data_IF_652048750071
#
_entry.id   IF_652048750071
#
_cell.length_a   1.000
_cell.length_b   1.000
_cell.length_c   1.000
_cell.angle_alpha   90.00
_cell.angle_beta   90.00
_cell.angle_gamma   90.00
#
_symmetry.space_group_name_H-M   'P 1'
#
loop_
_entity.id
_entity.type
_entity.pdbx_description
1 polymer ?
#
# COMPACT_ATOMS: atom_id res chain seq x y z
N UNK A 1 0.06 18.04 13.25
CA UNK A 1 0.48 17.15 14.39
C UNK A 1 -0.16 15.68 14.06
N UNK A 2 0.18 14.58 14.41
CA UNK A 2 -0.15 13.45 13.97
C UNK A 2 -1.44 12.67 15.12
N UNK A 3 -1.91 12.26 15.18
CA UNK A 3 -2.79 11.76 16.62
C UNK A 3 -2.87 10.14 15.99
N UNK A 4 -2.55 8.78 16.49
CA UNK A 4 -2.34 7.82 16.83
C UNK A 4 -4.05 7.29 16.94
N UNK A 5 -4.56 6.48 16.07
CA UNK A 5 -5.76 5.89 16.00
C UNK A 5 -5.42 4.43 15.85
N UNK A 6 -6.21 3.25 17.08
CA UNK A 6 -6.36 1.83 16.35
C UNK A 6 -6.86 1.53 14.95
N UNK A 7 -6.70 0.69 14.46
CA UNK A 7 -7.41 0.03 13.22
C UNK A 7 -8.38 -0.41 13.61
N UNK A 8 -8.92 -1.47 14.41
CA UNK A 8 -10.06 -1.36 14.69
C UNK A 8 -11.00 -0.40 15.15
N UNK A 9 -10.93 0.71 15.41
CA UNK A 9 -11.67 1.92 15.96
C UNK A 9 -12.17 2.35 14.04
N UNK A 10 -11.34 2.55 13.03
CA UNK A 10 -11.51 2.16 11.74
C UNK A 10 -12.84 1.21 10.93
N UNK A 11 -12.42 -0.15 11.38
CA UNK A 11 -13.27 -0.92 10.99
C UNK A 11 -14.43 -1.14 11.76
N UNK A 12 -14.69 -0.81 13.29
CA UNK A 12 -15.95 -0.46 13.60
C UNK A 12 -16.95 0.23 13.18
N UNK A 13 -16.17 1.93 12.86
CA UNK A 13 -17.06 2.97 12.94
C UNK A 13 -16.47 3.63 11.71
N UNK A 14 -16.74 3.27 10.76
CA UNK A 14 -16.04 3.35 9.41
C UNK A 14 -16.47 4.83 8.86
N UNK A 15 -17.69 5.48 9.36
CA UNK A 15 -17.76 7.13 9.35
C UNK A 15 -17.01 7.94 10.16
N UNK A 16 -15.98 7.68 10.81
CA UNK A 16 -14.54 7.77 11.68
C UNK A 16 -13.57 8.52 10.66
N UNK A 17 -13.53 7.46 9.54
CA UNK A 17 -12.67 7.48 8.06
C UNK A 17 -13.21 8.51 7.50
N UNK A 18 -14.29 9.26 7.49
CA UNK A 18 -14.18 9.84 6.76
C UNK A 18 -14.53 11.66 7.35
N UNK A 19 -14.24 11.99 8.79
CA UNK A 19 -14.11 13.11 9.51
C UNK A 19 -12.24 13.19 9.20
N UNK A 20 -12.24 14.65 9.16
CA UNK A 20 -11.10 15.41 9.37
C UNK A 20 -10.14 15.32 10.13
N UNK A 21 -8.92 15.30 9.76
CA UNK A 21 -7.99 15.09 10.95
C UNK A 21 -8.13 16.11 11.74
N UNK A 22 -6.70 16.34 12.91
CA UNK A 22 -7.36 17.09 13.99
C UNK A 22 -6.66 18.18 13.45
N UNK A 23 -7.20 19.71 13.98
CA UNK A 23 -7.00 20.83 13.41
C UNK A 23 -5.61 21.20 13.15
N UNK A 24 -5.43 21.83 12.06
CA UNK A 24 -3.90 22.31 11.60
C UNK A 24 -3.44 21.76 10.47
N UNK A 25 -2.20 22.56 9.60
CA UNK A 25 -1.67 22.13 8.66
C UNK A 25 -0.74 21.12 9.04
N UNK A 26 -0.73 20.22 8.38
CA UNK A 26 -0.18 18.49 8.05
C UNK A 26 -0.20 18.04 9.23
N UNK A 27 -1.21 18.01 9.63
CA UNK A 27 -2.82 16.91 10.51
C UNK A 27 -2.69 15.53 9.86
N UNK A 28 -2.70 14.77 10.66
CA UNK A 28 -3.07 13.42 9.99
C UNK A 28 -3.74 12.26 11.40
N UNK A 29 -4.12 11.01 10.88
CA UNK A 29 -4.29 9.98 11.77
C UNK A 29 -3.21 9.34 11.29
N UNK A 30 -2.33 8.57 12.27
CA UNK A 30 -0.96 7.61 11.89
C UNK A 30 -2.21 6.23 12.61
N UNK A 31 -2.33 5.07 11.75
CA UNK A 31 -3.53 4.02 11.96
C UNK A 31 -2.20 2.35 12.66
N UNK A 32 -2.35 2.33 13.70
CA UNK A 32 -1.62 1.70 14.34
C UNK A 32 -2.38 0.50 14.78
N UNK A 33 -1.75 -0.71 14.98
CA UNK A 33 -2.61 -1.85 15.03
C UNK A 33 -2.50 -1.62 16.67
N UNK A 34 -3.54 -2.44 16.85
CA UNK A 34 -4.15 -2.61 18.44
C UNK A 34 -4.26 -4.35 18.84
N UNK A 35 -3.65 -4.10 20.52
CA UNK A 35 -3.87 -5.68 20.71
C UNK A 35 -5.02 -6.40 20.56
N UNK A 36 -6.57 -5.63 20.39
CA UNK A 36 -7.94 -6.64 19.75
C UNK A 36 -7.76 -6.75 18.44
N UNK A 37 -6.74 -6.16 17.41
CA UNK A 37 -6.96 -6.86 16.40
C UNK A 37 -5.78 -8.07 15.94
N UNK A 38 -5.33 -8.65 17.21
CA UNK A 38 -4.78 -9.81 16.98
C UNK A 38 -5.81 -11.03 16.63
N UNK A 39 -7.19 -11.31 17.11
CA UNK A 39 -8.01 -12.11 17.10
C UNK A 39 -9.07 -11.76 16.15
N UNK A 40 -8.81 -10.81 14.98
CA UNK A 40 -9.37 -10.29 13.38
C UNK A 40 -8.06 -11.47 12.98
N UNK A 41 -7.07 -11.84 13.29
CA UNK A 41 -6.18 -12.54 12.26
C UNK A 41 -6.54 -13.99 12.24
N UNK A 42 -7.22 -14.46 13.15
CA UNK A 42 -7.81 -16.21 13.22
C UNK A 42 -8.50 -16.67 11.67
N UNK A 43 -8.08 -16.84 11.25
CA UNK A 43 -8.81 -17.61 10.80
C UNK A 43 -7.97 -19.58 10.88
N UNK A 44 -8.26 -19.54 11.40
CA UNK A 44 -7.89 -21.13 11.58
C UNK A 44 -8.15 -22.50 10.40
N UNK A 45 -6.84 -22.43 10.20
CA UNK A 45 -6.42 -23.63 9.46
C UNK A 45 -5.05 -23.91 9.05
N UNK A 46 -4.54 -25.26 9.59
CA UNK A 46 -3.28 -25.87 9.62
C UNK A 46 -2.13 -25.73 10.55
N UNK A 47 -1.85 -26.33 11.29
CA UNK A 47 -1.04 -26.60 12.04
C UNK A 47 0.48 -25.19 12.59
N UNK A 48 0.03 -24.65 13.28
CA UNK A 48 0.78 -24.00 14.18
C UNK A 48 1.95 -22.75 13.50
N UNK A 49 2.29 -22.38 12.42
CA UNK A 49 2.92 -21.26 12.02
C UNK A 49 2.53 -20.07 11.15
N UNK A 50 0.87 -19.87 11.29
CA UNK A 50 0.38 -19.04 10.11
C UNK A 50 -0.78 -17.85 11.08
N UNK A 51 -0.28 -17.15 11.84
CA UNK A 51 -1.33 -16.23 12.08
C UNK A 51 -1.49 -14.87 11.21
N UNK A 52 -2.76 -14.72 10.89
CA UNK A 52 -3.39 -14.30 9.67
C UNK A 52 -2.33 -12.91 9.25
N UNK A 53 -1.14 -13.17 8.26
CA UNK A 53 -0.49 -12.06 7.89
C UNK A 53 -1.45 -11.09 6.72
N UNK A 54 -2.03 -11.77 6.22
CA UNK A 54 -3.07 -11.22 4.91
C UNK A 54 -4.01 -10.05 5.45
N UNK A 55 -3.75 -8.31 4.37
CA UNK A 55 -4.69 -7.77 5.02
C UNK A 55 -5.84 -7.87 4.35
N UNK A 56 -7.13 -7.45 5.26
CA UNK A 56 -8.48 -8.17 4.75
C UNK A 56 -9.08 -6.78 4.40
N UNK A 57 -8.60 -5.40 4.47
CA UNK A 57 -9.55 -4.24 3.58
C UNK A 57 -9.02 -2.94 4.30
N UNK A 58 -9.40 -1.87 3.66
CA UNK A 58 -9.10 -0.60 4.46
C UNK A 58 -9.81 -0.21 5.53
N UNK A 59 -9.18 0.60 6.11
CA UNK A 59 -7.53 1.12 5.86
C UNK A 59 -6.63 0.46 6.26
N UNK A 60 -5.37 0.87 5.84
CA UNK A 60 -3.83 -0.07 5.89
C UNK A 60 -3.27 0.80 7.16
N UNK A 61 -2.97 -0.56 7.97
CA UNK A 61 -1.83 0.32 9.34
C UNK A 61 -0.42 0.49 8.41
N UNK A 62 -0.55 1.72 9.57
CA UNK A 62 0.92 2.31 9.05
C UNK A 62 2.16 2.00 9.75
N UNK A 63 2.16 1.24 10.73
CA UNK A 63 3.16 0.91 11.89
C UNK A 63 3.85 -0.68 11.42
N UNK A 64 3.38 -1.44 10.13
CA UNK A 64 4.05 -2.41 9.51
C UNK A 64 4.75 -2.32 8.17
N UNK A 65 5.65 -2.67 8.40
CA UNK A 65 5.72 -3.51 6.66
C UNK A 65 4.56 -4.23 6.24
N UNK A 66 4.10 -4.19 4.73
CA UNK A 66 3.39 -4.67 3.57
C UNK A 66 4.20 -5.29 2.88
N UNK A 67 3.91 -6.43 2.08
CA UNK A 67 4.17 -7.27 0.97
C UNK A 67 2.70 -6.79 0.24
N UNK A 68 2.98 -5.95 -1.06
CA UNK A 68 2.23 -6.04 -2.24
C UNK A 68 2.79 -7.52 -2.87
N UNK A 69 1.51 -8.15 -3.73
CA UNK A 69 2.02 -9.33 -4.22
C UNK A 69 0.89 -9.46 -5.52
N UNK A 70 1.26 -9.48 -6.54
CA UNK A 70 0.86 -10.03 -7.71
C UNK A 70 0.89 -11.18 -8.67
N UNK A 71 0.01 -12.26 -8.53
CA UNK A 71 0.28 -13.13 -9.94
C UNK A 71 0.09 -13.05 -11.16
N UNK A 72 1.06 -13.06 -12.06
CA UNK A 72 0.54 -13.45 -13.11
C UNK A 72 0.28 -14.37 -13.99
N UNK A 73 -0.80 -15.36 -14.58
CA UNK A 73 -0.40 -16.79 -15.26
C UNK A 73 -0.60 -16.28 -16.93
N UNK A 74 0.26 -17.19 -17.31
CA UNK A 74 0.58 -17.20 -18.72
C UNK A 74 1.00 -18.23 -18.92
N UNK A 75 -0.29 -19.27 -19.65
CA UNK A 75 -0.44 -20.55 -19.67
C UNK A 75 0.13 -21.22 -18.84
N UNK A 76 1.07 -22.39 -18.77
CA UNK A 76 1.74 -22.86 -17.50
C UNK A 76 2.36 -22.18 -16.01
N UNK A 77 3.40 -21.02 -16.77
CA UNK A 77 3.64 -20.58 -16.40
C UNK A 77 3.00 -19.24 -15.58
N UNK A 78 3.57 -19.30 -13.54
CA UNK A 78 3.25 -18.34 -13.44
C UNK A 78 4.19 -17.62 -12.57
N UNK A 79 4.41 -16.43 -12.38
CA UNK A 79 4.81 -15.46 -12.34
C UNK A 79 4.67 -14.47 -10.90
N UNK A 80 5.23 -14.63 -10.33
CA UNK A 80 4.47 -13.71 -8.94
C UNK A 80 5.50 -12.68 -8.73
N UNK A 81 5.22 -11.13 -8.52
CA UNK A 81 5.85 -9.82 -8.67
C UNK A 81 5.36 -9.75 -7.23
N UNK A 82 6.75 -8.97 -6.59
CA UNK A 82 6.56 -8.33 -4.88
C UNK A 82 6.60 -6.91 -4.73
N UNK A 83 6.43 -6.09 -3.63
CA UNK A 83 7.25 -5.37 -3.39
C UNK A 83 6.88 -4.88 -1.63
N UNK A 84 7.81 -4.90 -0.83
CA UNK A 84 7.92 -4.46 0.18
C UNK A 84 7.63 -3.20 0.73
N UNK A 85 6.59 -2.36 1.07
CA UNK A 85 6.57 -1.28 1.32
C UNK A 85 6.01 -0.95 2.55
N UNK A 86 6.05 0.62 3.25
CA UNK A 86 5.58 1.28 4.77
C UNK A 86 4.04 1.65 3.79
N UNK A 87 2.96 1.91 4.16
CA UNK A 87 1.93 3.05 3.55
C UNK A 87 1.51 3.40 4.42
N UNK A 88 1.93 5.18 3.71
CA UNK A 88 1.48 6.47 4.75
C UNK A 88 0.14 7.11 4.42
N UNK A 89 -1.03 7.24 5.18
CA UNK A 89 -1.65 8.01 4.22
C UNK A 89 -1.74 9.48 4.43
N UNK A 90 -1.91 10.20 2.99
CA UNK A 90 -1.66 11.55 3.00
C UNK A 90 -2.28 12.57 4.06
N UNK A 91 -2.03 13.39 4.71
CA UNK A 91 -1.85 14.36 5.54
C UNK A 91 -3.17 15.52 4.88
N UNK A 92 -3.90 16.17 5.64
CA UNK A 92 -4.72 16.91 5.50
C UNK A 92 -5.90 16.57 4.37
N UNK A 93 -5.94 15.27 4.55
CA UNK A 93 -7.23 14.37 3.82
C UNK A 93 -8.03 13.27 4.63
N UNK A 94 -9.23 13.60 4.77
CA UNK A 94 -9.75 11.90 5.81
C UNK A 94 -9.31 10.60 5.22
N UNK A 95 -9.20 9.65 6.30
CA UNK A 95 -8.81 8.49 5.98
C UNK A 95 -9.56 7.53 4.91
N UNK A 96 -10.65 7.81 4.64
CA UNK A 96 -11.52 7.69 3.46
C UNK A 96 -11.24 8.17 2.05
N UNK A 97 -10.20 8.84 2.43
CA UNK A 97 -9.79 9.70 0.86
C UNK A 97 -8.98 8.21 -0.24
N UNK A 98 -8.61 7.59 1.32
CA UNK A 98 -7.92 6.00 0.76
C UNK A 98 -6.58 6.50 -0.51
N UNK A 99 -6.33 7.92 -0.30
CA UNK A 99 -4.80 8.39 -0.46
C UNK A 99 -3.39 8.29 -0.02
N UNK A 100 -2.83 7.41 -0.50
CA UNK A 100 -1.18 6.67 0.30
C UNK A 100 -0.13 6.80 -0.55
N UNK A 101 0.93 7.17 0.30
CA UNK A 101 2.56 7.09 -0.41
C UNK A 101 2.91 5.68 -0.07
N UNK A 102 4.05 5.36 -0.96
CA UNK A 102 4.26 4.11 -0.46
C UNK A 102 5.86 3.98 -0.47
N UNK A 103 6.00 4.12 0.65
CA UNK A 103 7.98 3.96 0.72
C UNK A 103 8.40 2.66 0.84
N UNK A 104 9.56 2.30 -0.03
CA UNK A 104 10.32 1.04 -0.32
C UNK A 104 10.42 0.78 1.08
N UNK A 105 10.33 -0.04 1.24
CA UNK A 105 10.85 -0.92 2.98
C UNK A 105 11.94 -1.50 2.73
N UNK A 106 12.82 -2.42 2.14
CA UNK A 106 14.00 -3.31 1.76
C UNK A 106 14.62 -2.90 0.41
N UNK A 107 15.50 -3.24 0.06
CA UNK A 107 16.70 -3.33 -0.78
C UNK A 107 17.22 -1.81 -0.72
N UNK A 108 17.92 -1.56 -2.09
CA UNK A 108 19.08 -0.44 -2.48
C UNK A 108 18.49 0.86 -2.50
N UNK A 109 16.82 0.98 -2.17
CA UNK A 109 16.08 2.30 -2.37
C UNK A 109 14.95 2.47 -1.42
N UNK A 110 15.43 1.79 -0.12
CA UNK A 110 14.62 2.07 0.94
C UNK A 110 14.55 3.45 1.37
N UNK A 111 13.44 3.50 1.60
CA UNK A 111 13.49 5.25 2.33
C UNK A 111 13.01 6.38 1.34
N UNK A 112 12.80 5.61 -0.17
CA UNK A 112 12.19 6.56 -1.19
C UNK A 112 10.91 6.11 -1.88
N UNK A 113 9.90 6.84 -1.92
CA UNK A 113 8.74 7.04 -2.52
C UNK A 113 8.50 6.32 -4.07
N UNK A 114 7.88 5.10 -4.19
CA UNK A 114 7.32 4.78 -4.71
C UNK A 114 6.54 5.95 -6.17
N UNK A 115 6.68 6.14 -6.98
CA UNK A 115 6.02 7.54 -8.35
C UNK A 115 5.76 6.81 -9.38
N UNK A 116 4.76 7.35 -9.67
CA UNK A 116 3.42 6.76 -11.00
C UNK A 116 4.72 7.56 -12.16
N UNK A 117 4.50 6.88 -13.44
CA UNK A 117 5.36 7.14 -14.09
C UNK A 117 4.26 8.31 -15.02
N UNK A 118 4.44 8.87 -15.83
CA UNK A 118 3.52 9.80 -16.56
C UNK A 118 3.89 9.33 -18.59
N UNK A 119 2.91 10.29 -19.38
CA UNK A 119 3.33 10.12 -20.58
C UNK A 119 4.68 10.12 -21.40
N UNK A 120 5.01 11.48 -20.90
CA UNK A 120 6.71 11.24 -21.41
C UNK A 120 7.76 9.95 -21.06
N UNK A 121 7.44 9.40 -19.98
CA UNK A 121 8.30 8.95 -18.93
C UNK A 121 8.12 7.15 -20.49
N UNK A 122 6.72 7.30 -21.44
CA UNK A 122 6.44 6.08 -21.93
C UNK A 122 7.63 5.92 -23.22
N UNK A 123 8.16 4.56 -23.63
CA UNK A 123 8.56 3.98 -24.49
C UNK A 123 8.01 3.62 -25.96
N UNK A 124 8.25 3.93 -26.90
CA UNK A 124 7.66 3.19 -28.23
C UNK A 124 7.59 1.69 -28.05
N UNK A 125 6.65 0.87 -27.79
CA UNK A 125 6.58 -0.51 -28.08
C UNK A 125 6.51 -1.09 -29.54
N UNK A 126 6.70 -2.69 -30.11
CA UNK A 126 6.47 -3.07 -30.72
C UNK A 126 4.46 -2.52 -30.98
N UNK A 127 3.96 -2.11 -31.86
CA UNK A 127 2.50 -1.37 -31.99
C UNK A 127 1.59 -0.87 -30.81
N UNK A 128 2.47 -0.39 -29.60
CA UNK A 128 1.84 0.38 -28.68
C UNK A 128 2.50 0.92 -27.78
N UNK A 129 2.45 2.07 -26.93
CA UNK A 129 3.04 2.65 -25.90
C UNK A 129 3.25 1.76 -24.80
N UNK A 130 4.81 1.38 -24.80
CA UNK A 130 5.22 0.81 -23.30
C UNK A 130 5.27 1.76 -21.96
N UNK A 131 4.90 1.68 -21.09
CA UNK A 131 4.62 2.77 -20.16
C UNK A 131 6.36 1.61 -19.08
N UNK A 132 6.86 2.10 -19.04
CA UNK A 132 8.39 2.83 -18.21
C UNK A 132 8.31 3.22 -16.95
N UNK A 133 8.15 1.90 -15.71
CA UNK A 133 8.04 2.16 -14.59
C UNK A 133 9.44 3.56 -13.79
N UNK A 134 8.71 4.22 -13.17
CA UNK A 134 9.52 5.81 -12.55
C UNK A 134 10.82 5.41 -11.48
N UNK A 135 12.05 5.38 -11.24
CA UNK A 135 12.66 4.81 -10.13
C UNK A 135 12.11 5.36 -8.97
N UNK A 136 11.91 5.01 -7.98
CA UNK A 136 11.38 6.20 -6.91
C UNK A 136 12.23 6.83 -6.44
N UNK A 137 11.85 8.23 -5.76
CA UNK A 137 12.10 9.29 -5.29
C UNK A 137 12.16 9.58 -3.92
N UNK A 138 12.90 10.88 -3.48
CA UNK A 138 12.63 11.13 -2.14
C UNK A 138 11.35 12.31 -1.86
N UNK A 139 10.81 12.06 -0.87
CA UNK A 139 9.49 12.41 -0.72
C UNK A 139 9.55 13.88 -0.85
N UNK A 140 8.33 14.31 -1.95
CA UNK A 140 7.73 15.63 -2.04
C UNK A 140 6.70 15.66 -1.63
N UNK A 141 5.98 16.54 -0.80
CA UNK A 141 4.83 16.44 -0.56
C UNK A 141 3.59 17.24 -1.98
N UNK A 142 4.64 18.17 -2.48
CA UNK A 142 3.96 18.79 -3.96
C UNK A 142 3.98 18.09 -4.77
N UNK A 143 4.65 16.71 -4.76
CA UNK A 143 4.40 15.91 -6.07
C UNK A 143 3.17 14.69 -5.76
N UNK A 144 1.98 15.51 -7.22
CA UNK A 144 0.94 14.20 -6.72
C UNK A 144 1.19 12.95 -7.59
N UNK A 145 2.36 12.77 -7.99
CA UNK A 145 2.39 11.80 -8.51
C UNK A 145 3.26 10.75 -7.76
N UNK A 146 3.60 11.03 -6.47
CA UNK A 146 4.21 10.22 -5.32
C UNK A 146 2.85 10.05 -4.72
N UNK A 147 1.25 10.05 -4.92
CA UNK A 147 0.42 9.96 -4.49
C UNK A 147 -0.54 9.21 -5.38
N UNK A 148 -0.74 7.63 -4.63
CA UNK A 148 -1.89 6.45 -5.18
C UNK A 148 -3.19 6.63 -4.69
N UNK A 149 -4.12 6.49 -5.00
CA UNK A 149 -5.83 6.20 -4.65
C UNK A 149 -6.51 4.80 -4.49
N UNK A 150 -6.10 4.22 -3.55
CA UNK A 150 -6.13 2.22 -3.36
C UNK A 150 -7.34 2.35 -2.97
N UNK A 151 -8.01 1.39 -4.54
CA UNK A 151 -9.57 0.87 -3.41
C UNK A 151 -9.59 -0.62 -3.55
N UNK A 152 -10.31 -1.20 -2.71
CA UNK A 152 -11.09 -2.53 -2.03
C UNK A 152 -12.09 -2.97 -3.26
N UNK A 153 -11.40 -3.74 -3.97
CA UNK A 153 -12.50 -4.57 -5.15
C UNK A 153 -13.25 -5.55 -4.26
N UNK A 154 -12.59 -6.42 -3.54
CA UNK A 154 -13.01 -7.46 -2.59
C UNK A 154 -12.40 -8.01 -1.28
N UNK A 155 -12.87 -8.53 -0.48
CA UNK A 155 -11.99 -9.28 0.78
C UNK A 155 -10.86 -9.50 -0.15
N UNK A 156 -9.51 -8.59 1.05
CA UNK A 156 -7.97 -9.07 0.78
C UNK A 156 -7.92 -8.65 -1.06
N UNK A 157 -8.57 -7.94 -1.62
CA UNK A 157 -7.99 -7.88 -3.02
C UNK A 157 -8.40 -6.41 -3.13
N UNK A 158 -7.04 -5.59 -4.03
CA UNK A 158 -6.86 -4.23 -4.39
C UNK A 158 -6.62 -4.17 -5.67
N UNK A 159 -6.85 -2.35 -5.97
CA UNK A 159 -6.22 -2.04 -6.93
C UNK A 159 -5.94 -0.52 -6.58
N UNK A 160 -4.92 0.07 -7.63
CA UNK A 160 -4.23 1.62 -7.16
C UNK A 160 -4.49 2.01 -8.62
N UNK A 161 -4.71 3.31 -8.31
CA UNK A 161 -4.66 4.76 -9.53
C UNK A 161 -3.98 5.56 -9.21
N UNK A 162 -3.50 6.33 -9.84
CA UNK A 162 -2.66 7.85 -9.81
C UNK A 162 -3.93 8.81 -9.45
N UNK A 163 -2.83 9.90 -8.44
CA UNK A 163 -3.99 11.06 -8.08
C UNK A 163 -3.71 11.79 -9.64
N UNK A 164 -2.80 11.84 -9.60
CA UNK A 164 -2.52 12.87 -11.07
C UNK A 164 -2.99 12.04 -12.09
N UNK A 165 -4.17 13.09 -13.25
CA UNK A 165 -4.93 12.48 -14.13
C UNK A 165 -4.20 11.64 -15.07
N UNK A 166 -2.67 12.30 -15.40
CA UNK A 166 -2.09 11.65 -16.60
C UNK A 166 -1.00 11.21 -15.93
N UNK A 167 -1.05 10.61 -14.82
CA UNK A 167 -0.28 9.27 -14.05
C UNK A 167 -0.68 7.77 -13.94
N UNK A 168 0.76 6.99 -14.25
CA UNK A 168 0.67 5.50 -13.98
C UNK A 168 1.46 5.22 -13.08
N UNK A 169 0.34 4.57 -12.23
CA UNK A 169 0.93 3.79 -11.03
C UNK A 169 2.15 2.53 -11.44
N UNK A 170 3.48 2.53 -10.55
CA UNK A 170 4.34 1.07 -10.92
C UNK A 170 3.93 -0.07 -11.27
N UNK A 171 4.00 -1.17 -12.36
CA UNK A 171 3.07 -2.10 -12.37
C UNK A 171 2.84 -2.88 -11.72
N UNK A 172 3.06 -3.36 -10.85
CA UNK A 172 2.49 -4.46 -9.69
C UNK A 172 1.13 -3.24 -9.12
N UNK A 173 1.42 -2.03 -8.89
CA UNK A 173 0.56 -1.17 -8.29
C UNK A 173 -1.26 -1.18 -9.48
N UNK A 174 -0.77 -0.89 -10.66
CA UNK A 174 -1.80 -0.70 -11.49
C UNK A 174 -2.65 -1.65 -12.29
N UNK A 175 -2.03 -3.00 -11.55
CA UNK A 175 -2.54 -4.61 -11.90
C UNK A 175 -3.77 -4.45 -11.38
N UNK A 176 -4.70 -5.03 -11.24
CA UNK A 176 -6.17 -5.17 -10.55
C UNK A 176 -5.93 -6.95 -9.84
N UNK A 177 -6.81 -6.58 -8.50
CA UNK A 177 -7.13 -7.66 -7.86
C UNK A 177 -5.36 -8.41 -7.29
N UNK A 178 -4.44 -7.17 -6.84
CA UNK A 178 -3.53 -7.54 -5.87
C UNK A 178 -3.61 -7.86 -4.81
N UNK A 179 -2.94 -8.31 -3.88
CA UNK A 179 -3.23 -8.75 -2.38
C UNK A 179 -1.99 -7.88 -1.44
N UNK A 180 -2.08 -7.65 -0.19
CA UNK A 180 -0.95 -6.90 0.57
C UNK A 180 -1.05 -8.26 1.95
N UNK A 181 0.07 -8.51 2.15
CA UNK A 181 0.18 -9.30 3.69
C UNK A 181 1.32 -8.31 4.51
N UNK A 182 1.41 -8.63 5.35
CA UNK A 182 1.92 -7.98 6.85
C UNK A 182 3.87 -8.88 6.73
N UNK A 183 4.90 -8.48 6.82
CA UNK A 183 5.82 -9.28 7.32
C UNK A 183 5.82 -8.78 8.84
N UNK A 184 6.11 -9.69 9.41
CA UNK A 184 6.68 -9.48 11.01
C UNK A 184 7.34 -8.75 10.97
N UNK A 185 7.62 -7.70 11.83
CA UNK A 185 9.21 -6.74 11.92
C UNK A 185 10.01 -8.14 12.69
N UNK A 186 9.63 -9.03 12.97
CA UNK A 186 11.11 -9.84 13.56
C UNK A 186 11.14 -11.14 12.72
N UNK A 187 12.08 -10.95 12.40
CA UNK A 187 12.30 -12.24 11.08
C UNK A 187 13.53 -11.99 10.10
N UNK A 188 14.13 -10.95 10.24
CA UNK A 188 16.01 -9.92 9.42
C UNK A 188 16.59 -10.91 9.76
N UNK A 189 16.80 -12.55 9.81
CA UNK A 189 17.51 -13.20 10.40
C UNK A 189 18.06 -14.15 9.19
N UNK A 190 19.22 -13.71 8.38
CA UNK A 190 20.37 -14.54 7.92
C UNK A 190 20.10 -15.32 6.81
N UNK A 191 20.50 -15.40 5.02
CA UNK A 191 21.48 -16.09 4.63
C UNK A 191 22.55 -15.62 4.05
N UNK A 192 23.83 -15.62 4.42
CA UNK A 192 25.09 -16.03 4.89
C UNK A 192 25.25 -15.81 2.84
#
# INVERSE_FOLDING_TARGET
MYSSKPLSLFKSHPETAARPPPEGRNSGYIIVKGDEDEDDDDETWCWGSCGGTRVRGLPFPEDCVLTLSYTERQGERRRTYTDSVVVVSVTDQPIASNRYYTVVATGKRKGLLRTCSREEDMTPCCFSRCIKDVKPRSFDPSDAYQQIKIVQRQRRQFTAWAVSTDGFPPYLYRQMYWRMQRLPLFGQYVYV
#
